data_IF_828988630929
#
_entry.id   IF_828988630929
#
_cell.length_a   1.000
_cell.length_b   1.000
_cell.length_c   1.000
_cell.angle_alpha   90.00
_cell.angle_beta   90.00
_cell.angle_gamma   90.00
#
_symmetry.space_group_name_H-M   'P 1'
#
loop_
_entity.id
_entity.type
_entity.pdbx_description
1 polymer ?
#
# COMPACT_ATOMS: atom_id res chain seq x y z
N UNK A 1 19.91 8.22 7.14
CA UNK A 1 21.25 7.86 7.19
C UNK A 1 21.36 7.87 5.61
N UNK A 2 20.95 7.28 4.75
CA UNK A 2 21.47 7.09 3.16
C UNK A 2 22.01 8.52 2.67
N UNK A 3 20.74 9.45 3.05
CA UNK A 3 20.91 10.94 2.23
C UNK A 3 21.93 11.54 2.34
N UNK A 4 22.72 10.97 3.56
CA UNK A 4 23.69 12.19 4.57
C UNK A 4 24.86 11.37 3.60
N UNK A 5 24.94 9.96 3.86
CA UNK A 5 25.89 9.60 3.38
C UNK A 5 26.67 8.65 2.28
N UNK A 6 25.75 8.79 1.76
CA UNK A 6 26.01 8.02 0.49
C UNK A 6 25.88 6.36 0.67
N UNK A 7 25.99 5.92 1.74
CA UNK A 7 26.17 4.37 1.24
C UNK A 7 25.10 4.05 2.59
N UNK A 8 24.84 3.05 2.69
CA UNK A 8 24.10 2.06 3.30
C UNK A 8 24.51 1.84 5.20
N UNK A 9 23.64 2.05 6.16
CA UNK A 9 24.34 2.44 7.47
C UNK A 9 25.16 1.37 7.92
N UNK A 10 25.04 -0.12 7.82
CA UNK A 10 25.36 -1.17 7.87
C UNK A 10 25.73 -1.89 6.80
N UNK A 11 27.30 -1.55 6.05
CA UNK A 11 27.57 -2.72 5.16
C UNK A 11 27.73 -4.34 5.06
N UNK A 12 26.83 -4.85 5.38
CA UNK A 12 26.57 -5.99 5.33
C UNK A 12 25.51 -7.29 4.68
N UNK A 13 26.11 -7.90 4.06
CA UNK A 13 25.40 -8.80 3.03
C UNK A 13 23.70 -9.02 3.97
N UNK A 14 24.09 -9.93 4.59
CA UNK A 14 22.87 -9.96 6.31
C UNK A 14 21.83 -9.23 5.82
N UNK A 15 22.37 -7.80 6.58
CA UNK A 15 21.59 -6.39 6.15
C UNK A 15 20.68 -6.53 5.38
N UNK A 16 21.86 -6.47 3.94
CA UNK A 16 21.26 -6.16 2.86
C UNK A 16 19.59 -7.12 2.27
N UNK A 17 20.20 -8.49 2.77
CA UNK A 17 19.11 -9.35 2.25
C UNK A 17 17.89 -9.33 3.16
N UNK A 18 17.79 -8.92 4.64
CA UNK A 18 17.09 -8.68 5.27
C UNK A 18 16.10 -7.51 4.86
N UNK A 19 16.97 -6.43 4.90
CA UNK A 19 15.96 -5.15 4.06
C UNK A 19 15.25 -5.62 2.59
N UNK A 20 16.35 -6.15 1.87
CA UNK A 20 15.23 -6.40 0.37
C UNK A 20 14.10 -7.36 0.77
N UNK A 21 14.20 -8.26 1.70
CA UNK A 21 12.99 -9.28 2.22
C UNK A 21 12.17 -8.10 3.02
N UNK A 22 12.49 -7.44 3.92
CA UNK A 22 11.52 -6.48 4.21
C UNK A 22 10.74 -5.59 3.43
N UNK A 23 11.51 -4.92 2.33
CA UNK A 23 11.07 -3.33 1.94
C UNK A 23 9.82 -4.29 0.91
N UNK A 24 10.54 -5.59 0.46
CA UNK A 24 9.55 -5.98 -0.71
C UNK A 24 8.39 -6.57 -0.26
N UNK A 25 8.68 -7.28 0.65
CA UNK A 25 7.63 -8.16 1.25
C UNK A 25 6.27 -6.93 1.56
N UNK A 26 6.29 -6.18 2.24
CA UNK A 26 5.91 -4.97 2.81
C UNK A 26 4.80 -4.47 1.79
N UNK A 27 5.71 -4.10 0.53
CA UNK A 27 5.29 -3.52 -1.16
C UNK A 27 4.09 -4.61 -1.66
N UNK A 28 4.66 -5.34 -1.71
CA UNK A 28 3.75 -6.68 -2.33
C UNK A 28 2.41 -7.09 -1.22
N UNK A 29 2.93 -6.98 -0.29
CA UNK A 29 1.65 -7.13 1.15
C UNK A 29 0.68 -5.66 1.06
N UNK A 30 0.77 -4.97 0.66
CA UNK A 30 0.02 -3.42 0.47
C UNK A 30 -0.84 -3.82 -0.93
N UNK A 31 0.00 -3.95 -2.19
CA UNK A 31 -0.48 -3.98 -3.12
C UNK A 31 -1.53 -5.56 -3.39
N UNK A 32 -1.72 -6.32 -2.51
CA UNK A 32 -1.98 -7.50 -2.71
C UNK A 32 -3.46 -7.14 -1.41
N UNK A 33 -3.25 -6.71 -0.74
CA UNK A 33 -4.49 -6.15 0.54
C UNK A 33 -4.83 -4.97 -0.03
N UNK A 34 -4.72 -4.40 -1.06
CA UNK A 34 -5.45 -3.33 -1.83
C UNK A 34 -6.59 -4.06 -2.90
N UNK A 35 -5.85 -5.17 -3.55
CA UNK A 35 -6.41 -5.45 -4.36
C UNK A 35 -7.96 -6.79 -3.61
N UNK A 36 -7.40 -7.17 -2.54
CA UNK A 36 -8.13 -7.76 -1.73
C UNK A 36 -9.50 -7.28 -0.97
N UNK A 37 -9.50 -6.13 -0.60
CA UNK A 37 -10.20 -4.73 -0.28
C UNK A 37 -10.67 -4.48 -1.34
N UNK A 38 -10.54 -4.44 -2.42
CA UNK A 38 -11.51 -4.02 -3.53
C UNK A 38 -12.42 -4.78 -3.76
N UNK A 39 -12.41 -6.24 -3.64
CA UNK A 39 -12.89 -7.68 -3.77
C UNK A 39 -14.20 -7.63 -2.49
N UNK A 40 -13.42 -7.65 -1.39
CA UNK A 40 -14.92 -7.47 -0.26
C UNK A 40 -15.52 -6.46 -0.21
N UNK A 41 -15.28 -4.98 -0.74
CA UNK A 41 -16.07 -4.69 -0.85
C UNK A 41 -17.34 -4.53 -1.66
N UNK A 42 -16.76 -5.05 -3.10
CA UNK A 42 -17.66 -5.31 -3.67
C UNK A 42 -18.57 -6.16 -2.98
N UNK A 43 -18.13 -7.61 -2.81
CA UNK A 43 -19.17 -8.50 -1.73
C UNK A 43 -19.90 -7.98 -0.73
N UNK A 44 -19.66 -7.08 0.01
CA UNK A 44 -20.24 -6.05 1.16
C UNK A 44 -21.48 -5.77 0.39
N UNK A 45 -21.70 -4.98 -0.70
CA UNK A 45 -22.56 -4.09 -1.49
C UNK A 45 -23.42 -4.99 -1.56
N UNK A 46 -22.92 -5.92 -2.50
CA UNK A 46 -23.94 -7.17 -3.08
C UNK A 46 -24.34 -8.12 -2.60
N UNK A 47 -23.40 -8.63 -1.37
CA UNK A 47 -23.68 -9.75 -0.92
C UNK A 47 -23.29 -9.94 0.67
N UNK A 48 -23.78 -9.43 0.89
CA UNK A 48 -23.69 -8.53 2.72
C UNK A 48 -24.08 -9.82 3.29
N UNK A 49 -24.97 -10.72 3.14
CA UNK A 49 -25.79 -11.80 3.96
C UNK A 49 -24.56 -12.88 4.03
N UNK A 50 -24.03 -13.32 2.64
CA UNK A 50 -23.35 -13.80 2.46
C UNK A 50 -21.77 -13.79 3.38
N UNK A 51 -21.20 -12.47 3.42
CA UNK A 51 -19.82 -12.15 3.78
C UNK A 51 -20.25 -12.30 5.68
N UNK A 52 -21.21 -12.02 6.02
CA UNK A 52 -22.01 -12.05 7.73
C UNK A 52 -21.38 -13.72 7.73
N UNK A 53 -22.29 -14.38 6.47
CA UNK A 53 -22.41 -15.91 7.18
C UNK A 53 -20.98 -16.60 7.43
N UNK A 54 -19.86 -16.30 6.67
CA UNK A 54 -18.68 -16.73 6.26
C UNK A 54 -17.71 -15.74 6.16
N UNK A 55 -18.01 -14.45 7.56
CA UNK A 55 -16.99 -14.10 7.87
C UNK A 55 -15.77 -14.07 8.03
N UNK A 56 -15.24 -15.45 8.94
CA UNK A 56 -13.81 -15.97 9.32
C UNK A 56 -13.54 -16.28 8.19
N UNK A 57 -13.41 -16.99 7.32
CA UNK A 57 -12.96 -17.49 5.84
C UNK A 57 -12.88 -16.62 4.83
N UNK A 58 -13.51 -15.38 4.75
CA UNK A 58 -14.24 -14.53 3.70
C UNK A 58 -13.23 -13.35 4.13
N UNK A 59 -13.40 -13.31 5.49
CA UNK A 59 -12.78 -12.05 5.88
C UNK A 59 -10.91 -11.91 6.07
N UNK A 60 -11.34 -12.81 8.06
CA UNK A 60 -9.80 -12.75 8.20
C UNK A 60 -8.90 -13.91 7.60
N UNK A 61 -9.08 -15.28 6.96
CA UNK A 61 -8.63 -15.97 6.50
C UNK A 61 -7.37 -15.56 5.21
N UNK A 62 -8.54 -14.71 4.80
CA UNK A 62 -7.44 -14.13 3.28
C UNK A 62 -6.44 -13.22 3.45
N UNK A 63 -6.72 -12.29 4.80
CA UNK A 63 -5.78 -10.92 5.16
C UNK A 63 -4.83 -12.01 5.77
N UNK A 64 -4.60 -13.06 6.55
CA UNK A 64 -3.89 -13.82 7.10
C UNK A 64 -2.44 -14.26 6.29
N UNK A 65 -3.61 -15.09 5.88
CA UNK A 65 -2.68 -15.45 3.94
C UNK A 65 -1.80 -14.34 3.16
N UNK A 66 -2.55 -13.12 2.73
CA UNK A 66 -1.80 -12.16 1.96
C UNK A 66 -1.18 -11.79 2.70
N UNK A 67 -0.65 -11.52 4.50
CA UNK A 67 -0.02 -10.94 5.28
C UNK A 67 1.50 -11.73 4.61
N UNK A 68 0.82 -12.83 4.89
CA UNK A 68 2.46 -14.04 5.64
C UNK A 68 2.97 -14.76 3.80
N UNK A 69 2.02 -14.67 2.96
CA UNK A 69 2.66 -15.17 2.01
C UNK A 69 3.91 -14.13 0.83
N UNK A 70 3.54 -13.42 1.13
CA UNK A 70 5.24 -12.32 0.42
C UNK A 70 6.30 -12.24 1.07
N UNK A 71 6.03 -12.59 2.30
CA UNK A 71 7.05 -12.95 3.16
C UNK A 71 7.62 -14.53 2.69
N UNK A 72 7.29 -15.16 2.57
CA UNK A 72 7.59 -16.26 2.09
C UNK A 72 8.39 -16.77 0.97
N UNK A 73 7.18 -15.80 -0.30
CA UNK A 73 8.09 -15.63 -1.21
C UNK A 73 9.16 -14.75 -1.55
N UNK A 74 9.47 -13.92 -0.70
CA UNK A 74 10.53 -13.35 -1.02
C UNK A 74 11.68 -13.85 -0.16
N UNK A 75 11.58 -14.54 0.94
CA UNK A 75 12.48 -15.43 1.56
C UNK A 75 12.75 -16.62 0.90
N UNK A 76 11.98 -17.34 -0.26
CA UNK A 76 12.28 -18.11 -0.94
C UNK A 76 13.08 -17.32 -2.79
N UNK A 77 12.80 -16.26 -2.73
CA UNK A 77 13.33 -15.49 -3.64
C UNK A 77 14.61 -15.54 -3.54
N UNK A 78 14.89 -14.77 -2.76
CA UNK A 78 16.26 -14.07 -1.96
C UNK A 78 17.32 -15.19 -1.53
N UNK A 79 17.05 -16.07 -0.96
CA UNK A 79 17.92 -17.29 0.36
C UNK A 79 17.91 -18.58 -0.79
N UNK A 80 16.92 -19.02 -1.45
CA UNK A 80 16.89 -20.37 -1.85
C UNK A 80 17.06 -20.42 -3.48
N UNK A 81 16.68 -19.43 -4.06
CA UNK A 81 16.87 -19.43 -5.41
C UNK A 81 18.55 -19.43 -5.57
N UNK A 82 18.59 -20.16 -7.02
CA UNK A 82 20.03 -21.00 -7.42
C UNK A 82 21.07 -19.67 -7.96
N UNK A 83 21.34 -18.60 -7.42
CA UNK A 83 22.18 -17.27 -7.78
C UNK A 83 22.70 -16.50 -6.80
N UNK A 84 23.88 -15.98 -7.06
CA UNK A 84 24.82 -15.07 -6.33
C UNK A 84 24.32 -13.79 -6.00
N UNK A 85 23.86 -13.13 -4.78
CA UNK A 85 23.19 -12.19 -4.46
C UNK A 85 24.77 -11.18 -4.71
N UNK A 86 24.80 -10.28 -5.29
CA UNK A 86 26.05 -9.31 -5.52
C UNK A 86 25.32 -7.98 -5.04
N UNK A 87 25.85 -7.49 -3.76
CA UNK A 87 24.93 -6.12 -3.30
C UNK A 87 25.71 -4.65 -3.24
N UNK A 88 25.27 -4.33 -3.55
CA UNK A 88 25.75 -2.87 -3.98
C UNK A 88 25.49 -1.59 -2.70
N UNK A 89 26.77 -1.63 -1.58
CA UNK A 89 26.82 -0.80 -0.54
C UNK A 89 26.18 0.77 -1.01
N UNK A 90 26.91 1.48 -2.23
CA UNK A 90 26.47 2.49 -3.04
C UNK A 90 25.43 2.71 -2.79
N UNK A 91 23.93 2.27 -2.91
CA UNK A 91 23.11 2.25 -3.46
C UNK A 91 21.81 1.90 -2.20
N UNK A 92 20.92 3.29 -2.55
CA UNK A 92 19.96 2.97 -0.96
C UNK A 92 19.37 2.09 -0.47
N UNK A 93 19.24 0.28 -1.84
CA UNK A 93 18.02 -0.36 -1.72
C UNK A 93 19.57 -1.72 -1.56
N UNK A 94 20.35 -1.43 -1.14
CA UNK A 94 21.58 -2.48 -1.66
C UNK A 94 21.94 -3.35 -2.73
N UNK A 95 21.06 -2.25 -3.90
CA UNK A 95 21.21 -2.84 -5.53
C UNK A 95 19.77 -3.35 -5.18
N UNK A 96 19.84 -5.05 -6.21
CA UNK A 96 18.85 -5.69 -6.46
C UNK A 96 19.22 -7.45 -6.37
N UNK A 97 18.13 -7.95 -5.90
CA UNK A 97 18.60 -9.51 -6.00
C UNK A 97 19.07 -10.09 -7.01
N UNK A 98 19.92 -11.06 -6.93
CA UNK A 98 20.27 -11.46 -8.32
C UNK A 98 19.01 -12.52 -9.37
N UNK A 99 17.85 -12.66 -8.70
CA UNK A 99 17.03 -13.30 -9.17
C UNK A 99 16.01 -12.17 -10.25
N UNK A 100 16.10 -11.56 -10.30
CA UNK A 100 15.55 -10.06 -10.84
C UNK A 100 16.24 -9.54 -12.28
N UNK A 101 17.86 -9.89 -12.17
CA UNK A 101 18.78 -10.04 -13.67
C UNK A 101 17.78 -11.03 -14.65
N UNK A 102 17.50 -12.33 -13.80
CA UNK A 102 17.32 -13.57 -14.77
C UNK A 102 15.73 -12.96 -15.20
N UNK A 103 15.89 -13.37 -16.79
CA UNK A 103 14.21 -12.90 -17.39
C UNK A 103 12.70 -13.81 -16.66
N UNK A 104 13.12 -14.92 -16.61
CA UNK A 104 11.98 -16.00 -16.03
C UNK A 104 11.63 -15.30 -14.52
N UNK A 105 12.36 -15.81 -13.39
CA UNK A 105 12.12 -15.49 -12.28
C UNK A 105 11.50 -13.88 -12.24
N UNK A 106 11.87 -12.91 -12.47
CA UNK A 106 12.57 -11.56 -12.80
C UNK A 106 10.96 -10.85 -13.13
N UNK A 107 10.16 -11.83 -14.42
CA UNK A 107 8.83 -11.59 -14.91
C UNK A 107 7.87 -12.31 -14.07
N UNK A 108 7.87 -13.02 -13.45
CA UNK A 108 7.33 -14.05 -12.72
C UNK A 108 6.98 -13.65 -11.47
N UNK A 109 8.28 -12.93 -10.80
CA UNK A 109 7.87 -11.91 -9.53
C UNK A 109 6.78 -10.75 -9.68
N UNK A 110 7.16 -10.26 -10.79
CA UNK A 110 6.48 -8.73 -11.20
C UNK A 110 5.03 -9.22 -11.50
N UNK A 111 4.37 -10.64 -12.02
CA UNK A 111 3.41 -10.46 -12.56
C UNK A 111 2.69 -10.79 -11.03
N UNK A 112 3.25 -11.51 -10.26
CA UNK A 112 2.86 -11.78 -8.61
C UNK A 112 2.25 -10.67 -7.98
N UNK A 113 3.87 -10.04 -8.01
CA UNK A 113 3.67 -8.92 -6.52
C UNK A 113 2.93 -7.96 -7.26
N UNK A 114 2.64 -7.44 -8.45
CA UNK A 114 1.86 -6.17 -9.00
C UNK A 114 1.05 -6.48 -10.17
N UNK A 115 1.66 -6.98 -11.24
CA UNK A 115 0.32 -7.00 -11.94
C UNK A 115 -1.11 -7.75 -11.95
N UNK A 116 -0.52 -8.96 -11.66
CA UNK A 116 -1.86 -9.90 -10.95
C UNK A 116 -2.82 -9.10 -9.98
N UNK A 117 -2.89 -8.49 -8.84
CA UNK A 117 -3.21 -7.73 -8.13
C UNK A 117 -3.57 -6.80 -8.74
N UNK A 118 -3.19 -5.46 -9.27
CA UNK A 118 -3.60 -4.45 -9.87
C UNK A 118 -4.80 -4.84 -11.12
N UNK A 119 -4.51 -6.02 -11.65
CA UNK A 119 -6.02 -6.35 -12.70
C UNK A 119 -6.87 -6.51 -12.13
N UNK A 120 -6.70 -7.27 -10.79
CA UNK A 120 -7.89 -7.70 -9.91
C UNK A 120 -8.82 -5.80 -9.20
N UNK A 121 -8.01 -4.97 -8.99
CA UNK A 121 -7.89 -3.99 -7.97
C UNK A 121 -9.00 -3.57 -9.41
N UNK A 122 -8.97 -3.41 -10.57
CA UNK A 122 -9.29 -2.57 -12.10
C UNK A 122 -10.46 -3.14 -11.90
N UNK A 123 -10.83 -4.84 -12.45
CA UNK A 123 -11.67 -5.21 -12.78
C UNK A 123 -12.87 -5.32 -11.72
N UNK A 124 -12.45 -5.44 -10.22
CA UNK A 124 -13.34 -5.23 -9.17
C UNK A 124 -13.62 -4.10 -9.51
N UNK A 125 -12.90 -3.04 -9.37
CA UNK A 125 -13.78 -1.50 -9.46
C UNK A 125 -14.31 -1.05 -10.76
N UNK A 126 -14.01 -1.64 -11.78
CA UNK A 126 -15.27 -1.17 -12.97
C UNK A 126 -16.74 -2.45 -12.68
N UNK A 127 -16.54 -3.50 -11.90
CA UNK A 127 -17.25 -3.78 -11.74
C UNK A 127 -18.43 -3.04 -10.72
N UNK A 128 -18.15 -2.63 -9.64
CA UNK A 128 -18.37 -1.85 -8.72
C UNK A 128 -18.86 -0.63 -9.12
N UNK A 129 -18.72 -0.07 -10.65
CA UNK A 129 -18.83 1.28 -10.89
C UNK A 129 -20.01 0.85 -11.50
N UNK A 130 -19.62 -0.25 -12.71
CA UNK A 130 -21.10 -0.79 -13.58
C UNK A 130 -22.28 -0.74 -12.42
N UNK A 131 -21.87 -1.60 -11.45
CA UNK A 131 -23.52 -1.97 -11.16
C UNK A 131 -23.98 -1.11 -9.72
N UNK A 132 -23.20 -0.12 -9.50
CA UNK A 132 -23.93 1.27 -8.74
C UNK A 132 -24.40 2.56 -9.83
N UNK A 133 -23.83 1.98 -11.19
CA UNK A 133 -24.75 3.18 -12.25
C UNK A 133 -26.20 2.38 -12.74
N UNK A 134 -25.93 0.93 -12.46
CA UNK A 134 -27.19 0.03 -13.20
C UNK A 134 -28.12 0.57 -12.04
N UNK A 135 -27.32 -0.22 -11.26
CA UNK A 135 -28.75 0.31 -9.55
C UNK A 135 -29.14 1.53 -9.71
N UNK A 136 -28.43 2.38 -9.54
CA UNK A 136 -29.16 3.79 -10.04
C UNK A 136 -30.11 4.32 -10.76
N UNK A 137 -30.22 3.65 -12.14
CA UNK A 137 -30.95 3.29 -13.21
C UNK A 137 -32.33 3.35 -12.98
N UNK A 138 -32.20 1.95 -11.89
CA UNK A 138 -33.51 1.15 -11.48
C UNK A 138 -34.33 1.25 -9.73
N UNK A 139 -33.58 2.50 -9.07
CA UNK A 139 -34.41 3.22 -7.74
C UNK A 139 -33.89 4.69 -7.58
N UNK A 140 -35.14 5.05 -7.47
CA UNK A 140 -35.47 6.49 -7.55
C UNK A 140 -35.03 7.13 -6.55
N UNK A 141 -34.08 6.26 -5.68
CA UNK A 141 -34.00 6.76 -3.90
C UNK A 141 -32.84 7.45 -3.78
N UNK A 142 -33.05 8.95 -3.91
CA UNK A 142 -31.59 9.86 -3.73
C UNK A 142 -30.79 10.05 -2.79
N UNK A 143 -31.06 9.28 -1.59
CA UNK A 143 -30.48 9.44 -0.50
C UNK A 143 -28.94 8.71 -0.13
N UNK A 144 -29.70 7.46 -0.67
CA UNK A 144 -28.84 5.94 -1.01
C UNK A 144 -27.67 6.46 -2.04
N UNK A 145 -27.56 6.90 -2.93
CA UNK A 145 -27.17 7.18 -3.67
C UNK A 145 -25.48 8.63 -3.34
N UNK A 146 -25.99 9.48 -2.51
CA UNK A 146 -25.16 10.43 -1.65
C UNK A 146 -24.20 9.44 -1.02
N UNK A 147 -24.82 8.23 -0.60
CA UNK A 147 -23.58 7.70 0.38
C UNK A 147 -22.06 7.13 -0.20
N UNK A 148 -23.02 6.07 -1.10
CA UNK A 148 -22.48 5.47 -1.99
C UNK A 148 -21.31 6.35 -3.44
N UNK A 149 -21.86 7.66 -3.27
CA UNK A 149 -20.98 8.50 -4.30
C UNK A 149 -19.48 8.92 -3.78
N UNK A 150 -19.48 8.98 -2.33
CA UNK A 150 -18.44 9.79 -1.53
C UNK A 150 -17.57 7.97 -1.43
N UNK A 151 -18.23 6.81 -1.34
CA UNK A 151 -17.19 5.84 -1.18
C UNK A 151 -16.53 5.55 -2.05
N UNK A 152 -17.03 5.60 -3.60
CA UNK A 152 -16.84 5.52 -4.92
C UNK A 152 -16.05 6.02 -5.15
N UNK A 153 -15.99 7.80 -5.22
CA UNK A 153 -15.15 8.81 -5.44
C UNK A 153 -13.61 8.28 -4.95
N UNK A 154 -13.75 8.34 -3.16
CA UNK A 154 -12.81 8.22 -2.18
C UNK A 154 -11.94 6.28 -2.53
N UNK A 155 -12.87 5.32 -3.42
CA UNK A 155 -12.14 4.25 -3.89
C UNK A 155 -11.16 4.36 -4.99
N UNK A 156 -12.06 5.04 -6.26
CA UNK A 156 -11.29 5.93 -7.67
C UNK A 156 -9.92 6.69 -7.12
N UNK A 157 -9.86 7.29 -6.13
CA UNK A 157 -8.66 7.87 -5.43
C UNK A 157 -8.02 7.30 -5.37
N UNK A 158 -7.68 6.35 -4.18
CA UNK A 158 -7.10 5.67 -3.98
C UNK A 158 -6.56 4.93 -5.11
N UNK A 159 -7.28 3.57 -5.75
CA UNK A 159 -6.47 3.54 -7.19
C UNK A 159 -6.09 3.88 -8.20
N UNK A 160 -6.44 5.14 -8.16
CA UNK A 160 -5.92 6.01 -8.93
C UNK A 160 -4.57 6.74 -8.99
N UNK A 161 -3.81 6.45 -7.44
CA UNK A 161 -2.85 6.86 -7.29
C UNK A 161 -1.76 5.79 -7.38
N UNK A 162 -2.25 4.49 -6.87
CA UNK A 162 -1.48 3.26 -6.87
C UNK A 162 -1.30 2.76 -8.35
N UNK A 163 -2.26 3.15 -9.37
CA UNK A 163 -1.92 2.99 -10.89
C UNK A 163 -1.06 3.87 -11.44
N UNK A 164 -1.21 5.31 -11.31
CA UNK A 164 -0.35 5.96 -11.81
C UNK A 164 1.41 5.85 -10.89
N UNK A 165 1.60 5.09 -9.18
CA UNK A 165 2.67 5.14 -9.33
C UNK A 165 3.25 3.70 -9.63
N UNK A 166 2.50 2.87 -10.19
CA UNK A 166 3.03 1.34 -10.23
C UNK A 166 2.88 0.76 -11.55
N UNK A 167 2.02 1.47 -12.58
CA UNK A 167 1.73 0.49 -13.79
C UNK A 167 2.95 1.17 -14.64
N UNK A 168 3.96 2.41 -14.87
CA UNK A 168 4.83 3.14 -15.34
C UNK A 168 5.97 1.79 -14.86
N UNK A 169 6.40 1.56 -13.50
CA UNK A 169 7.44 0.65 -13.32
C UNK A 169 7.37 -0.62 -13.32
N UNK A 170 6.03 -1.43 -13.33
CA UNK A 170 5.76 -2.28 -13.68
C UNK A 170 6.24 -3.05 -15.08
N UNK A 171 5.49 -1.98 -15.86
CA UNK A 171 6.13 -1.82 -17.61
C UNK A 171 7.64 -1.88 -17.76
N UNK A 172 8.00 -0.50 -16.97
CA UNK A 172 9.18 -0.64 -17.55
C UNK A 172 9.77 -1.59 -17.11
N UNK A 173 9.76 -2.20 -16.00
CA UNK A 173 10.42 -3.01 -15.26
C UNK A 173 10.46 -4.91 -16.20
N UNK A 174 8.95 -4.96 -16.64
CA UNK A 174 8.94 -6.22 -17.32
C UNK A 174 9.59 -5.85 -19.00
N UNK A 175 9.49 -4.90 -19.40
CA UNK A 175 10.11 -4.41 -21.11
C UNK A 175 12.02 -4.66 -20.66
N UNK A 176 12.09 -3.80 -19.48
CA UNK A 176 13.78 -3.42 -19.30
C UNK A 176 14.10 -5.41 -19.16
N UNK A 177 13.46 -6.23 -18.47
CA UNK A 177 13.93 -7.64 -18.87
C UNK A 177 13.95 -8.28 -19.72
N UNK A 178 12.54 -7.90 -20.83
CA UNK A 178 12.82 -8.67 -22.41
C UNK A 178 13.66 -8.25 -22.98
N UNK A 179 13.50 -6.85 -23.19
CA UNK A 179 14.34 -5.96 -24.04
C UNK A 179 15.38 -4.80 -23.58
N UNK A 180 16.65 -5.06 -23.36
CA UNK A 180 17.67 -4.15 -21.89
C UNK A 180 17.39 -3.10 -22.49
N UNK A 181 17.06 -1.59 -22.53
CA UNK A 181 17.20 -0.58 -22.86
C UNK A 181 17.77 0.85 -21.88
N UNK A 182 18.88 1.40 -21.93
CA UNK A 182 19.38 2.09 -20.99
C UNK A 182 18.49 2.99 -20.56
N UNK A 183 17.48 3.68 -21.11
CA UNK A 183 16.36 5.06 -21.17
C UNK A 183 15.20 4.13 -19.95
N UNK A 184 15.18 2.62 -19.85
CA UNK A 184 14.14 2.27 -19.02
C UNK A 184 15.18 2.01 -17.96
N UNK A 185 16.32 1.95 -17.78
CA UNK A 185 16.98 1.67 -16.60
C UNK A 185 17.00 3.21 -15.71
N UNK A 186 17.44 3.98 -16.52
CA UNK A 186 17.46 5.24 -15.97
C UNK A 186 15.93 5.84 -15.50
N UNK A 187 14.85 5.58 -16.45
CA UNK A 187 13.51 6.04 -15.72
C UNK A 187 13.28 5.01 -14.46
N UNK A 188 13.39 3.61 -13.68
CA UNK A 188 13.66 3.03 -12.87
C UNK A 188 14.06 3.29 -11.63
N UNK A 189 15.21 3.95 -12.19
CA UNK A 189 16.22 4.93 -11.18
C UNK A 189 15.62 6.52 -11.12
N UNK A 190 14.65 6.73 -11.86
CA UNK A 190 14.46 8.31 -11.15
C UNK A 190 13.79 8.40 -9.59
N UNK A 191 14.14 9.26 -9.22
CA UNK A 191 14.32 9.64 -7.45
C UNK A 191 12.47 9.88 -7.51
N UNK A 192 12.03 10.45 -8.79
CA UNK A 192 10.37 11.10 -8.62
C UNK A 192 9.32 9.18 -9.09
N UNK A 193 9.78 8.77 -9.21
CA UNK A 193 8.96 7.74 -9.85
C UNK A 193 8.90 7.05 -8.12
N UNK A 194 10.13 6.42 -7.69
CA UNK A 194 10.08 6.14 -6.21
C UNK A 194 9.66 7.15 -5.42
N UNK A 195 9.84 7.86 -5.44
CA UNK A 195 8.99 8.61 -4.30
C UNK A 195 7.88 9.01 -4.46
N UNK A 196 7.05 8.73 -6.22
CA UNK A 196 5.43 8.34 -5.60
C UNK A 196 5.05 6.92 -5.32
N UNK A 197 5.88 5.56 -5.52
CA UNK A 197 5.60 4.71 -4.63
C UNK A 197 5.19 5.23 -3.77
N UNK A 198 6.42 5.52 -2.36
CA UNK A 198 6.77 5.39 -1.09
C UNK A 198 5.35 6.60 -0.56
N UNK A 199 4.66 7.53 -1.30
CA UNK A 199 3.61 8.47 -1.22
C UNK A 199 2.45 7.26 -1.56
N UNK A 200 1.98 6.48 -2.37
CA UNK A 200 1.09 5.74 -2.53
C UNK A 200 1.25 4.88 -1.52
N UNK A 201 1.79 4.30 -0.79
CA UNK A 201 1.90 3.59 0.29
C UNK A 201 1.62 4.06 1.30
N UNK A 202 1.82 5.26 1.49
CA UNK A 202 1.76 5.99 2.96
C UNK A 202 0.44 6.56 2.90
N UNK A 203 -0.23 7.22 1.34
CA UNK A 203 -1.96 7.29 1.21
C UNK A 203 -2.20 6.38 1.43
N UNK A 204 -2.19 5.32 0.53
CA UNK A 204 -3.48 4.21 0.98
C UNK A 204 -3.65 3.82 2.49
N UNK A 205 -3.35 3.37 3.45
CA UNK A 205 -4.08 3.53 5.00
C UNK A 205 -4.97 4.83 5.18
N UNK A 206 -4.01 5.79 5.01
CA UNK A 206 -4.86 7.13 5.58
C UNK A 206 -6.38 7.39 4.51
N UNK A 207 -6.06 7.44 3.23
CA UNK A 207 -7.24 7.47 2.39
C UNK A 207 -8.14 6.25 2.64
N UNK A 208 -7.53 4.87 3.05
CA UNK A 208 -8.89 3.97 4.09
C UNK A 208 -9.36 4.47 5.17
N UNK A 209 -8.74 5.02 5.76
CA UNK A 209 -9.31 5.35 7.16
C UNK A 209 -9.93 6.37 7.39
N UNK A 210 -9.81 7.12 6.10
CA UNK A 210 -10.90 8.44 6.14
C UNK A 210 -12.48 7.89 5.49
N UNK A 211 -12.11 6.80 5.00
CA UNK A 211 -13.56 6.46 3.99
C UNK A 211 -14.67 5.53 5.15
N UNK A 212 -14.16 5.17 6.44
CA UNK A 212 -14.75 5.12 7.36
C UNK A 212 -15.34 5.94 8.51
N UNK A 213 -16.82 6.13 8.63
CA UNK A 213 -17.26 7.26 9.17
C UNK A 213 -16.76 7.04 10.57
N UNK A 214 -17.01 6.07 11.03
CA UNK A 214 -16.81 4.99 12.78
C UNK A 214 -15.32 5.95 13.06
N UNK A 215 -14.22 5.40 12.20
CA UNK A 215 -13.37 5.92 12.64
C UNK A 215 -12.85 7.38 12.60
N UNK A 216 -13.79 7.77 11.22
CA UNK A 216 -13.11 9.56 11.48
C UNK A 216 -13.77 10.12 12.63
N UNK A 217 -14.58 9.61 13.37
CA UNK A 217 -15.57 10.17 14.73
C UNK A 217 -14.32 10.29 15.71
N UNK A 218 -13.77 8.72 15.97
CA UNK A 218 -13.17 8.26 17.07
C UNK A 218 -11.54 9.02 16.88
N UNK A 219 -11.15 9.36 15.74
CA UNK A 219 -9.96 10.04 15.40
C UNK A 219 -10.61 11.52 15.53
N UNK A 220 -11.60 12.30 15.25
CA UNK A 220 -11.91 13.51 16.04
C UNK A 220 -12.14 13.72 17.24
N UNK A 221 -12.88 12.57 17.99
CA UNK A 221 -13.03 12.61 19.12
C UNK A 221 -11.45 12.51 19.89
N UNK A 222 -10.37 11.92 19.87
CA UNK A 222 -9.24 11.40 19.88
C UNK A 222 -8.28 13.15 20.07
N UNK A 223 -8.66 13.37 18.61
CA UNK A 223 -7.77 14.89 18.32
C UNK A 223 -8.23 16.27 19.76
N UNK A 224 -9.47 16.15 19.97
CA UNK A 224 -10.10 16.96 20.62
C UNK A 224 -9.69 16.89 21.82
N UNK A 225 -9.90 15.61 22.23
CA UNK A 225 -9.43 14.91 23.96
C UNK A 225 -7.94 15.32 24.01
N UNK A 226 -6.96 15.20 23.18
CA UNK A 226 -5.62 15.35 22.76
C UNK A 226 -5.33 17.13 22.82
N UNK A 227 -6.35 18.22 21.85
CA UNK A 227 -6.13 19.63 22.34
C UNK A 227 -6.79 19.73 23.66
N UNK A 228 -7.69 19.04 24.18
CA UNK A 228 -8.31 19.66 25.32
C UNK A 228 -6.57 19.53 26.83
N UNK A 229 -6.33 18.28 26.21
CA UNK A 229 -5.34 17.89 27.43
C UNK A 229 -3.96 18.91 27.33
N UNK A 230 -3.61 19.69 26.01
CA UNK A 230 -2.66 20.34 25.36
C UNK A 230 -2.77 21.65 25.91
N UNK A 231 -4.45 22.38 25.91
CA UNK A 231 -4.77 23.38 26.99
C UNK A 231 -4.65 23.41 27.75
N UNK A 232 -5.48 22.68 28.30
CA UNK A 232 -5.10 22.48 30.22
C UNK A 232 -3.58 22.90 31.06
N UNK A 233 -2.94 22.16 29.93
CA UNK A 233 -1.33 21.72 30.58
C UNK A 233 -0.83 23.21 30.40
N UNK A 234 -1.14 23.98 29.24
CA UNK A 234 -0.91 25.30 29.45
C UNK A 234 -1.26 26.53 30.20
N UNK A 235 -2.41 26.18 31.09
CA UNK A 235 -3.31 27.00 31.76
C UNK A 235 -2.31 26.73 32.88
N UNK A 236 -1.77 25.73 33.70
CA UNK A 236 -1.47 25.21 34.56
C UNK A 236 -0.25 26.39 35.26
N UNK A 237 0.83 26.47 34.51
CA UNK A 237 1.90 27.53 34.56
C UNK A 237 1.94 28.88 35.64
N UNK A 238 0.48 29.48 34.76
CA UNK A 238 0.05 30.89 34.96
C UNK A 238 -0.47 30.95 36.94
N UNK A 239 -0.92 29.51 36.98
CA UNK A 239 -1.26 29.89 38.29
C UNK A 239 -0.74 29.92 39.53
N UNK A 240 0.48 29.25 39.79
CA UNK A 240 1.42 29.08 40.67
C UNK A 240 2.38 30.41 40.58
N UNK A 241 2.76 30.78 39.23
CA UNK A 241 3.16 31.95 39.99
C UNK A 241 2.86 33.44 40.48
N UNK A 242 1.18 33.49 40.64
CA UNK A 242 0.89 34.39 41.31
C UNK A 242 0.66 34.24 42.76
N UNK A 243 0.57 32.83 43.17
CA UNK A 243 0.50 32.45 44.49
C UNK A 243 2.22 32.79 45.45
N UNK A 244 3.53 32.80 44.89
CA UNK A 244 4.59 33.07 45.08
C UNK A 244 5.07 34.57 45.06
N UNK A 245 3.73 35.76 44.80
CA UNK A 245 4.50 37.15 44.99
C UNK A 245 2.93 38.13 45.92
N UNK A 246 2.42 36.99 46.90
CA UNK A 246 1.95 37.61 48.40
C UNK A 246 2.94 37.17 49.43
#
# INVERSE_FOLDING_TARGET
MYLYHGYVAIASDIFCKYWLILTSALNICSVQLNAYLSIERYLLIFHSQFLQKYKIILHYLPIIILIISPFFFMIGMVNYYPCENHFDYTSWACGTACYTLQPVPSTASWIYALLAPLFIICTSNVLLIVRVIYQKRRMLQGNVWKKNKKMLLQLLSVTGVLYVSWVPISISSVITVLHPNQILYELQGNWLLVGLIYLAVLFSPLSSSMAMPELRNEIRLWINRWLRRYRNAQTYPAAVTRLQTE
#
